data_IF_680302421941
#
_entry.id   IF_680302421941
#
_cell.length_a   1.000
_cell.length_b   1.000
_cell.length_c   1.000
_cell.angle_alpha   90.00
_cell.angle_beta   90.00
_cell.angle_gamma   90.00
#
_symmetry.space_group_name_H-M   'P 1'
#
loop_
_entity.id
_entity.type
_entity.pdbx_description
1 polymer ?
#
# COMPACT_ATOMS: atom_id res chain seq x y z
N UNK A 1 -43.29 17.21 11.53
CA UNK A 1 -43.75 16.54 10.50
C UNK A 1 -42.57 15.81 10.34
N UNK A 2 -43.10 14.24 10.88
CA UNK A 2 -41.97 12.68 10.55
C UNK A 2 -42.23 12.54 8.76
N UNK A 3 -40.85 12.84 8.18
CA UNK A 3 -40.86 12.86 7.17
C UNK A 3 -40.37 11.14 6.65
N UNK A 4 -41.29 10.33 6.76
CA UNK A 4 -40.85 8.86 6.66
C UNK A 4 -40.39 9.13 5.00
N UNK A 5 -38.91 8.95 4.77
CA UNK A 5 -38.71 8.28 3.11
C UNK A 5 -37.45 7.73 3.22
N UNK A 6 -38.62 6.91 2.01
CA UNK A 6 -38.28 5.06 2.10
C UNK A 6 -36.88 5.23 1.01
N UNK A 7 -36.29 6.59 1.02
CA UNK A 7 -35.04 6.59 0.54
C UNK A 7 -33.96 6.49 1.03
N UNK A 8 -33.30 5.02 0.33
CA UNK A 8 -31.74 4.54 0.72
C UNK A 8 -30.86 4.70 -0.06
N UNK A 9 -29.77 5.71 0.50
CA UNK A 9 -28.59 6.19 -0.72
C UNK A 9 -27.99 4.92 -1.14
N UNK A 10 -27.33 5.02 -2.52
CA UNK A 10 -26.83 4.37 -3.12
C UNK A 10 -25.50 3.78 -2.71
N UNK A 11 -24.58 2.83 -2.15
CA UNK A 11 -23.58 2.62 -1.69
C UNK A 11 -22.61 3.03 -2.63
N UNK A 12 -21.90 3.84 -2.03
CA UNK A 12 -20.54 4.10 -3.28
C UNK A 12 -19.64 3.59 -3.52
N UNK A 13 -18.55 2.67 -4.23
CA UNK A 13 -17.65 1.92 -3.73
C UNK A 13 -16.76 2.76 -3.48
N UNK A 14 -16.07 1.63 -2.21
CA UNK A 14 -15.01 2.41 -1.15
C UNK A 14 -15.92 2.83 -0.08
N UNK A 15 -17.34 3.21 -0.15
CA UNK A 15 -17.87 3.49 1.58
C UNK A 15 -17.69 1.80 2.36
N UNK A 16 -17.34 2.09 3.30
CA UNK A 16 -17.25 1.16 4.56
C UNK A 16 -18.25 1.35 5.88
N UNK A 17 -19.29 1.19 5.44
CA UNK A 17 -20.51 0.94 6.78
C UNK A 17 -19.78 0.46 8.18
N UNK A 18 -19.00 -0.84 8.27
CA UNK A 18 -18.45 -1.83 8.66
C UNK A 18 -17.34 -1.48 9.48
N UNK A 19 -17.03 -0.93 10.74
CA UNK A 19 -15.62 -0.72 11.38
C UNK A 19 -15.00 -1.56 11.33
N UNK A 20 -15.13 -3.12 11.05
CA UNK A 20 -14.26 -4.08 11.49
C UNK A 20 -14.19 -4.40 10.05
N UNK A 21 -14.58 -4.13 8.80
CA UNK A 21 -14.15 -4.33 7.98
C UNK A 21 -13.23 -3.41 7.03
N UNK A 22 -13.34 -2.06 7.93
CA UNK A 22 -12.35 -1.12 7.83
C UNK A 22 -10.71 -1.46 8.74
N UNK A 23 -10.71 -1.83 9.92
CA UNK A 23 -9.95 -2.66 10.70
C UNK A 23 -9.15 -3.39 9.93
N UNK A 24 -10.01 -4.60 9.16
CA UNK A 24 -9.06 -5.76 9.02
C UNK A 24 -8.39 -5.21 7.09
N UNK A 25 -8.45 -3.92 6.73
CA UNK A 25 -8.44 -3.38 4.65
C UNK A 25 -7.03 -2.80 5.70
N UNK A 26 -7.26 -1.65 6.76
CA UNK A 26 -6.37 -0.95 7.32
C UNK A 26 -5.08 -1.80 8.00
N UNK A 27 -5.10 -2.62 8.61
CA UNK A 27 -4.13 -3.90 8.51
C UNK A 27 -3.87 -4.36 8.02
N UNK A 28 -4.92 -4.90 6.69
CA UNK A 28 -4.12 -5.35 5.57
C UNK A 28 -3.05 -4.60 4.67
N UNK A 29 -3.73 -3.58 4.28
CA UNK A 29 -2.62 -2.36 3.79
C UNK A 29 -1.26 -1.91 4.84
N UNK A 30 -1.31 -1.86 6.21
CA UNK A 30 -0.14 -1.64 6.58
C UNK A 30 0.91 -3.38 6.57
N UNK A 31 0.39 -4.45 6.65
CA UNK A 31 0.77 -6.10 6.47
C UNK A 31 1.96 -5.75 4.78
N UNK A 32 1.23 -5.10 3.98
CA UNK A 32 1.87 -5.19 2.40
C UNK A 32 2.69 -3.99 2.29
N UNK A 33 2.11 -3.15 2.83
CA UNK A 33 3.63 -2.11 3.11
C UNK A 33 4.65 -2.72 3.37
N UNK A 34 4.78 -3.04 4.67
CA UNK A 34 5.72 -4.10 5.43
C UNK A 34 6.63 -5.17 4.68
N UNK A 35 5.63 -5.87 3.55
CA UNK A 35 6.25 -6.87 2.86
C UNK A 35 6.46 -6.15 1.62
N UNK A 36 6.40 -5.36 1.30
CA UNK A 36 6.99 -4.39 -0.40
C UNK A 36 8.14 -4.15 0.47
N UNK A 37 8.90 -3.59 1.04
CA UNK A 37 9.23 -2.84 1.73
C UNK A 37 10.55 -4.10 2.23
N UNK A 38 10.32 -5.03 2.52
CA UNK A 38 11.22 -6.41 3.08
C UNK A 38 11.69 -6.75 1.48
N UNK A 39 10.61 -6.74 0.85
CA UNK A 39 11.04 -7.47 -0.58
C UNK A 39 12.12 -6.47 -1.24
N UNK A 40 11.80 -5.43 -1.48
CA UNK A 40 12.70 -4.44 -1.90
C UNK A 40 14.47 -4.20 -1.20
N UNK A 41 14.36 -4.37 0.25
CA UNK A 41 15.43 -4.47 0.75
C UNK A 41 16.00 -6.20 0.17
N UNK A 42 15.32 -6.99 0.49
CA UNK A 42 16.13 -8.59 -0.20
C UNK A 42 16.71 -7.90 -1.33
N UNK A 43 15.58 -7.31 -2.02
CA UNK A 43 16.00 -7.31 -3.73
C UNK A 43 17.38 -6.73 -3.84
N UNK A 44 17.60 -5.40 -3.38
CA UNK A 44 18.34 -4.48 -3.21
C UNK A 44 19.80 -5.03 -2.40
N UNK A 45 19.62 -6.28 -1.33
CA UNK A 45 20.96 -6.98 -0.83
C UNK A 45 21.45 -7.97 -2.15
N UNK A 46 20.26 -9.01 -2.80
CA UNK A 46 21.21 -9.72 -3.98
C UNK A 46 21.79 -9.10 -4.87
N UNK A 47 21.35 -7.96 -5.13
CA UNK A 47 22.27 -7.00 -6.72
C UNK A 47 23.31 -6.44 -5.59
N UNK A 48 23.94 -6.22 -4.24
CA UNK A 48 25.08 -5.36 -3.82
C UNK A 48 26.39 -5.71 -4.69
N UNK A 49 26.60 -7.07 -5.12
CA UNK A 49 27.48 -7.52 -6.25
C UNK A 49 27.72 -7.33 -8.07
N UNK A 50 26.71 -6.48 -8.17
CA UNK A 50 26.56 -6.17 -9.03
C UNK A 50 27.16 -4.36 -9.50
N UNK A 51 28.25 -4.36 -10.00
CA UNK A 51 28.45 -2.75 -9.85
C UNK A 51 28.79 -2.25 -11.80
N UNK A 52 28.76 -1.24 -11.93
CA UNK A 52 28.84 -0.58 -13.13
C UNK A 52 30.50 -0.66 -13.25
N UNK A 53 30.96 -0.48 -14.55
CA UNK A 53 32.40 0.13 -14.73
C UNK A 53 33.15 1.00 -13.92
N UNK A 54 32.09 1.84 -13.33
CA UNK A 54 32.54 3.19 -12.65
C UNK A 54 32.39 2.79 -11.02
N UNK A 55 32.06 1.62 -10.87
CA UNK A 55 32.40 1.03 -9.47
C UNK A 55 30.91 1.64 -8.61
N UNK A 56 30.18 2.14 -9.23
CA UNK A 56 28.76 2.58 -8.51
C UNK A 56 27.78 1.29 -8.56
N UNK A 57 27.01 1.02 -7.65
CA UNK A 57 26.08 0.14 -7.53
C UNK A 57 24.93 -0.11 -8.84
N UNK A 58 24.69 -0.89 -9.31
CA UNK A 58 23.91 -1.17 -11.15
C UNK A 58 22.06 -0.88 -10.78
N UNK A 59 22.00 -1.08 -9.28
CA UNK A 59 20.68 -1.18 -8.54
C UNK A 59 20.63 -0.35 -7.66
N UNK A 60 19.71 0.80 -7.51
CA UNK A 60 19.56 1.53 -6.39
C UNK A 60 18.35 2.08 -5.93
N UNK A 61 17.48 2.08 -4.02
CA UNK A 61 16.54 2.50 -4.64
C UNK A 61 15.68 4.15 -4.65
N UNK A 62 15.05 3.97 -5.56
CA UNK A 62 14.17 5.32 -5.99
C UNK A 62 13.36 6.00 -5.34
N UNK A 63 14.03 6.08 -3.96
CA UNK A 63 12.96 6.65 -3.13
C UNK A 63 11.72 6.45 -2.55
N UNK A 64 10.70 6.64 -2.05
CA UNK A 64 9.17 6.05 -1.96
C UNK A 64 8.40 7.02 -2.69
N UNK A 65 7.17 6.17 -3.66
CA UNK A 65 6.92 6.71 -4.67
C UNK A 65 5.45 7.84 -4.30
N UNK A 66 4.58 8.81 -4.90
CA UNK A 66 4.11 9.67 -4.33
C UNK A 66 3.27 9.12 -3.42
N UNK A 67 2.99 9.61 -2.22
CA UNK A 67 2.26 9.28 -0.96
C UNK A 67 0.96 10.16 -0.96
#
# INVERSE_FOLDING_TARGET
MTSDSTILPFRKPGDVEDPLTGILRDGARRLLAQAIEAEAEAFLAAMKGERLADGRDRVVRHGLGPV
#
